data_IF_025464665055
#
_entry.id   IF_025464665055
#
_cell.length_a   1.000
_cell.length_b   1.000
_cell.length_c   1.000
_cell.angle_alpha   90.00
_cell.angle_beta   90.00
_cell.angle_gamma   90.00
#
_symmetry.space_group_name_H-M   'P 1'
#
loop_
_entity.id
_entity.type
_entity.pdbx_description
1 polymer ?
#
# COMPACT_ATOMS: atom_id res chain seq x y z
N UNK A 1 -92.07 -29.66 -33.54
CA UNK A 1 -92.35 -29.19 -32.92
C UNK A 1 -91.63 -27.99 -32.12
N UNK A 2 -92.05 -26.98 -31.42
CA UNK A 2 -91.89 -26.00 -31.29
C UNK A 2 -91.39 -26.10 -29.76
N UNK A 3 -90.03 -25.44 -29.72
CA UNK A 3 -90.10 -24.31 -28.85
C UNK A 3 -88.79 -23.15 -28.54
N UNK A 4 -89.62 -22.10 -28.21
CA UNK A 4 -88.60 -20.84 -28.56
C UNK A 4 -87.72 -21.11 -26.67
N UNK A 5 -86.86 -20.10 -26.69
CA UNK A 5 -86.31 -19.45 -25.47
C UNK A 5 -85.01 -18.48 -25.48
N UNK A 6 -85.35 -17.40 -25.59
CA UNK A 6 -84.99 -16.20 -25.08
C UNK A 6 -83.54 -15.81 -24.64
N UNK A 7 -82.77 -14.85 -25.54
CA UNK A 7 -82.09 -14.11 -25.35
C UNK A 7 -81.71 -13.36 -24.34
N UNK A 8 -80.73 -13.44 -23.45
CA UNK A 8 -80.76 -12.44 -22.39
C UNK A 8 -79.44 -11.96 -22.56
N UNK A 9 -79.39 -10.55 -23.01
CA UNK A 9 -77.83 -10.04 -23.09
C UNK A 9 -77.71 -9.04 -21.53
N UNK A 10 -76.22 -9.99 -21.75
CA UNK A 10 -76.06 -9.06 -20.08
C UNK A 10 -74.89 -7.87 -20.34
N UNK A 11 -75.02 -6.46 -20.12
CA UNK A 11 -74.63 -5.68 -20.66
C UNK A 11 -73.58 -5.61 -18.95
N UNK A 12 -72.16 -5.51 -19.64
CA UNK A 12 -70.67 -5.43 -18.58
C UNK A 12 -70.56 -3.99 -19.11
N UNK A 13 -70.27 -3.07 -17.93
CA UNK A 13 -70.46 -1.81 -17.77
C UNK A 13 -68.37 -1.99 -16.79
N UNK A 14 -67.32 -2.01 -18.05
CA UNK A 14 -66.50 -1.84 -17.39
C UNK A 14 -65.87 -0.60 -17.00
N UNK A 15 -65.47 -0.38 -15.72
CA UNK A 15 -65.49 0.73 -15.04
C UNK A 15 -63.59 1.03 -15.06
N UNK A 16 -63.18 1.97 -15.57
CA UNK A 16 -61.90 2.25 -15.79
C UNK A 16 -61.38 2.42 -14.71
N UNK A 17 -59.93 1.61 -14.34
CA UNK A 17 -58.87 1.02 -12.85
C UNK A 17 -58.00 2.39 -13.39
N UNK A 18 -58.59 3.53 -12.66
CA UNK A 18 -56.91 4.68 -12.35
C UNK A 18 -55.82 3.92 -11.86
N UNK A 19 -55.21 3.92 -12.34
CA UNK A 19 -53.90 2.78 -11.84
C UNK A 19 -53.12 4.37 -11.53
N UNK A 20 -53.27 5.25 -9.97
CA UNK A 20 -52.12 5.71 -9.41
C UNK A 20 -50.31 5.16 -9.80
N UNK A 21 -50.15 5.66 -10.47
CA UNK A 21 -48.10 5.25 -10.61
C UNK A 21 -47.53 6.04 -9.43
N UNK A 22 -47.37 5.66 -8.17
CA UNK A 22 -46.45 6.28 -7.56
C UNK A 22 -44.59 6.63 -7.58
N UNK A 23 -44.66 7.63 -8.54
CA UNK A 23 -43.29 8.12 -8.58
C UNK A 23 -42.44 8.13 -7.02
N UNK A 24 -42.01 7.30 -6.63
CA UNK A 24 -40.64 7.04 -5.17
C UNK A 24 -39.97 7.98 -6.27
N UNK A 25 -39.83 9.61 -5.29
CA UNK A 25 -39.04 10.38 -5.91
C UNK A 25 -37.46 10.33 -4.83
N UNK A 26 -36.84 8.68 -5.32
CA UNK A 26 -35.41 8.16 -4.55
C UNK A 26 -34.66 9.53 -4.73
N UNK A 27 -34.49 10.46 -3.49
CA UNK A 27 -33.74 11.77 -3.44
C UNK A 27 -32.49 10.98 -2.96
N UNK A 28 -31.76 10.12 -4.04
CA UNK A 28 -30.36 9.84 -3.97
C UNK A 28 -29.48 11.28 -3.05
N UNK A 29 -29.07 11.16 -2.27
CA UNK A 29 -27.97 11.64 -1.57
C UNK A 29 -26.93 11.49 -2.35
N UNK A 30 -25.88 12.08 -3.47
CA UNK A 30 -25.28 12.19 -4.34
C UNK A 30 -24.17 12.43 -3.00
N UNK A 31 -23.66 11.91 -2.33
CA UNK A 31 -22.35 11.66 -1.64
C UNK A 31 -21.48 12.68 -2.59
N UNK A 32 -21.26 13.75 -2.17
CA UNK A 32 -20.31 14.37 -3.18
C UNK A 32 -18.96 13.63 -2.89
N UNK A 33 -18.30 13.36 -3.62
CA UNK A 33 -16.85 13.23 -3.98
C UNK A 33 -16.08 14.60 -3.60
N UNK A 34 -15.31 14.90 -2.46
CA UNK A 34 -14.86 15.92 -2.11
C UNK A 34 -13.25 15.95 -2.70
N UNK A 35 -13.67 16.58 -4.22
CA UNK A 35 -12.32 17.01 -5.07
C UNK A 35 -11.62 17.57 -5.05
N UNK A 36 -10.19 16.99 -4.71
CA UNK A 36 -9.11 17.62 -4.59
C UNK A 36 -8.39 17.70 -2.96
N UNK A 37 -8.77 16.26 -2.25
CA UNK A 37 -8.22 16.02 -1.23
C UNK A 37 -7.44 15.03 -0.59
N UNK A 38 -6.53 15.11 -0.65
CA UNK A 38 -5.37 13.87 -1.17
C UNK A 38 -5.53 13.47 0.36
N UNK A 39 -5.64 11.73 0.57
CA UNK A 39 -5.68 11.09 1.86
C UNK A 39 -4.35 10.31 1.54
N UNK A 40 -3.52 10.42 2.14
CA UNK A 40 -2.15 9.26 2.39
C UNK A 40 -2.73 7.90 2.85
N UNK A 41 -2.53 6.99 1.84
CA UNK A 41 -2.91 5.70 2.16
C UNK A 41 -2.37 5.08 3.51
N UNK A 42 -2.69 3.80 3.98
CA UNK A 42 -2.41 3.65 5.52
C UNK A 42 -0.42 3.38 5.15
N UNK A 43 0.08 3.86 6.09
CA UNK A 43 1.57 3.52 6.29
C UNK A 43 1.80 2.08 5.89
N UNK A 44 3.34 2.17 5.15
CA UNK A 44 4.06 0.92 4.26
C UNK A 44 4.47 0.35 5.42
N UNK A 45 5.16 1.39 6.61
CA UNK A 45 5.73 0.89 7.85
C UNK A 45 5.22 1.52 8.87
N UNK A 46 4.95 1.56 9.59
CA UNK A 46 4.75 1.51 11.44
C UNK A 46 5.38 0.98 12.49
N UNK A 47 6.93 1.28 12.72
CA UNK A 47 7.45 1.03 13.52
C UNK A 47 8.28 1.96 14.57
N UNK A 48 8.47 1.64 16.01
CA UNK A 48 9.67 2.54 16.95
C UNK A 48 10.71 1.99 16.87
N UNK A 49 11.16 3.16 16.42
CA UNK A 49 12.99 2.42 16.26
C UNK A 49 13.94 3.25 17.97
N UNK A 50 14.45 2.86 18.31
CA UNK A 50 15.91 3.32 18.76
C UNK A 50 17.56 3.67 18.03
N UNK A 51 17.89 5.20 19.17
CA UNK A 51 18.89 5.00 18.19
C UNK A 51 19.19 5.67 17.29
N UNK A 52 17.82 7.23 17.16
CA UNK A 52 17.79 7.73 16.36
C UNK A 52 19.51 8.75 16.68
N UNK A 53 19.47 9.87 15.40
CA UNK A 53 20.50 11.22 15.65
C UNK A 53 19.56 11.96 17.21
N UNK A 54 20.63 12.84 17.97
CA UNK A 54 20.02 13.39 19.23
C UNK A 54 20.67 15.18 18.95
N UNK A 55 21.44 15.02 17.82
CA UNK A 55 22.22 16.72 17.95
C UNK A 55 20.66 17.11 17.52
N UNK A 56 20.60 19.28 17.83
CA UNK A 56 20.33 20.21 17.01
C UNK A 56 20.07 19.62 15.89
N UNK A 57 21.06 19.63 15.02
CA UNK A 57 20.97 19.69 13.63
C UNK A 57 21.01 18.20 13.09
N UNK A 58 20.02 18.05 12.15
CA UNK A 58 20.34 16.55 11.81
C UNK A 58 20.09 16.30 10.18
N UNK A 59 20.73 15.77 9.66
CA UNK A 59 20.92 15.49 7.72
C UNK A 59 19.70 14.69 7.53
N UNK A 60 19.22 14.89 6.65
CA UNK A 60 18.12 13.72 6.00
C UNK A 60 18.71 13.29 4.48
N UNK A 61 18.88 12.18 4.08
CA UNK A 61 19.31 11.78 3.21
C UNK A 61 18.25 11.08 2.12
N UNK A 62 17.86 11.01 1.45
CA UNK A 62 16.94 9.82 0.57
C UNK A 62 18.07 9.28 -0.64
N UNK A 63 18.23 8.08 -0.66
CA UNK A 63 18.95 7.40 -1.60
C UNK A 63 18.19 6.42 -2.47
N UNK A 64 18.43 6.28 -3.78
CA UNK A 64 18.10 4.89 -4.27
C UNK A 64 19.09 4.02 -4.63
N UNK A 65 18.97 2.90 -4.78
CA UNK A 65 19.45 1.85 -5.26
C UNK A 65 19.07 0.92 -6.07
N UNK A 66 20.00 0.78 -6.91
CA UNK A 66 19.55 -0.80 -7.49
C UNK A 66 20.34 -1.87 -8.07
N UNK A 67 19.69 -3.17 -7.38
CA UNK A 67 20.75 -4.64 -7.34
C UNK A 67 20.65 -4.88 -8.80
N UNK A 68 21.21 -5.42 -9.49
CA UNK A 68 21.13 -6.39 -10.72
C UNK A 68 20.70 -7.58 -9.77
N UNK A 69 20.75 -8.76 -10.56
CA UNK A 69 20.47 -10.51 -10.31
C UNK A 69 22.08 -10.56 -9.73
N UNK A 70 21.74 -11.01 -8.31
CA UNK A 70 22.91 -11.83 -7.28
C UNK A 70 23.90 -10.61 -6.57
N UNK A 71 23.50 -8.98 -7.17
CA UNK A 71 23.77 -8.24 -5.95
C UNK A 71 23.61 -8.06 -4.67
N UNK A 72 24.78 -8.08 -3.71
CA UNK A 72 25.10 -7.63 -2.61
C UNK A 72 25.46 -6.41 -2.11
N UNK A 73 25.23 -5.72 -0.81
CA UNK A 73 25.86 -4.30 -0.02
C UNK A 73 27.34 -5.04 0.20
N UNK A 74 28.39 -4.28 0.57
CA UNK A 74 29.42 -4.71 1.76
C UNK A 74 29.04 -5.13 3.08
N UNK A 75 29.91 -6.21 3.66
CA UNK A 75 29.40 -6.50 4.99
C UNK A 75 29.74 -5.21 5.64
N UNK A 76 28.89 -4.55 6.56
CA UNK A 76 28.42 -3.17 7.17
C UNK A 76 27.61 -2.87 8.47
N UNK A 77 27.91 -2.15 9.03
CA UNK A 77 26.82 -1.31 9.71
C UNK A 77 26.46 0.02 9.61
N UNK A 78 25.28 0.42 10.39
CA UNK A 78 24.95 2.06 10.14
C UNK A 78 24.87 2.44 11.46
N UNK A 79 25.55 3.79 11.87
CA UNK A 79 25.16 4.25 13.44
C UNK A 79 23.92 5.11 13.55
N UNK A 80 22.82 5.15 12.59
CA UNK A 80 21.92 5.14 12.92
C UNK A 80 20.70 4.34 12.00
N UNK A 81 19.43 4.13 12.65
CA UNK A 81 18.78 3.59 11.79
C UNK A 81 17.90 3.94 10.47
N UNK A 82 18.35 3.20 9.44
CA UNK A 82 17.99 3.17 8.02
C UNK A 82 16.74 2.72 7.67
N UNK A 83 16.08 2.97 7.55
CA UNK A 83 15.10 2.98 6.32
C UNK A 83 14.88 2.99 4.80
N UNK A 84 14.69 1.56 4.31
CA UNK A 84 14.10 0.86 3.63
C UNK A 84 12.78 0.75 2.76
N UNK A 85 12.64 1.27 1.63
CA UNK A 85 11.67 0.98 1.44
C UNK A 85 11.08 0.31 -0.53
N UNK A 86 10.99 -0.83 -0.70
CA UNK A 86 11.15 -1.62 -2.06
C UNK A 86 10.46 -0.92 -2.92
N UNK A 87 10.81 -0.78 -4.11
CA UNK A 87 10.16 -0.07 -5.08
C UNK A 87 9.87 -1.62 -6.19
N UNK A 88 10.94 -2.37 -6.53
CA UNK A 88 10.57 -3.42 -7.23
C UNK A 88 11.13 -4.37 -6.46
N UNK A 89 11.14 -5.94 -7.09
CA UNK A 89 12.15 -6.95 -6.34
C UNK A 89 11.59 -6.98 -5.03
N UNK A 90 12.97 -8.19 -4.96
CA UNK A 90 12.31 -8.73 -3.41
C UNK A 90 14.00 -8.24 -2.90
N UNK A 91 13.93 -7.83 -1.63
CA UNK A 91 15.92 -7.68 -1.06
C UNK A 91 15.31 -8.36 0.25
N UNK A 92 16.49 -9.26 0.21
CA UNK A 92 16.77 -10.12 1.77
C UNK A 92 18.27 -9.65 2.19
N UNK A 93 17.53 -9.01 3.75
CA UNK A 93 18.54 -8.63 4.77
C UNK A 93 19.17 -9.74 5.24
N UNK A 94 20.45 -10.04 5.56
CA UNK A 94 21.40 -10.89 6.58
C UNK A 94 21.56 -10.04 7.32
N UNK A 95 21.19 -10.18 8.53
CA UNK A 95 22.44 -9.39 10.45
C UNK A 95 22.50 -10.64 11.02
N UNK A 96 23.69 -10.36 11.64
CA UNK A 96 24.19 -11.01 12.51
C UNK A 96 23.19 -11.49 13.82
N UNK A 97 23.46 -12.54 14.12
CA UNK A 97 22.82 -13.31 15.26
C UNK A 97 20.99 -13.38 15.20
N UNK A 98 20.87 -12.82 13.75
CA UNK A 98 19.05 -12.78 13.26
C UNK A 98 18.73 -13.68 12.15
N UNK A 99 17.82 -14.18 12.14
CA UNK A 99 17.10 -15.25 10.69
C UNK A 99 17.38 -13.64 9.58
N UNK A 100 17.20 -14.19 8.47
CA UNK A 100 17.06 -13.11 7.05
C UNK A 100 16.07 -13.05 6.84
N UNK A 101 15.62 -11.59 6.45
CA UNK A 101 14.34 -11.03 6.68
C UNK A 101 14.50 -10.80 4.68
N UNK A 102 13.15 -10.95 4.09
CA UNK A 102 13.42 -10.87 2.84
C UNK A 102 11.81 -9.72 2.79
N UNK A 103 11.90 -8.53 2.10
CA UNK A 103 10.81 -7.75 1.91
C UNK A 103 10.68 -7.30 0.28
N UNK A 104 9.28 -6.92 0.02
CA UNK A 104 8.97 -7.28 -1.45
C UNK A 104 8.59 -5.71 -2.03
N UNK A 105 8.14 -5.73 -3.21
CA UNK A 105 7.65 -4.50 -3.84
C UNK A 105 6.54 -3.69 -2.65
N UNK A 106 6.36 -2.98 -2.90
CA UNK A 106 5.03 -2.42 -1.93
C UNK A 106 5.41 -2.36 -0.19
N UNK A 107 6.79 -3.17 0.01
CA UNK A 107 7.14 -3.31 2.07
C UNK A 107 8.42 -2.00 2.11
N UNK A 108 8.41 -2.48 3.21
CA UNK A 108 9.15 -1.40 4.13
C UNK A 108 10.07 -2.11 5.45
N UNK A 109 11.19 -1.51 5.87
CA UNK A 109 11.92 -2.37 6.72
C UNK A 109 13.18 -1.29 7.64
N UNK A 110 13.06 -1.42 8.63
CA UNK A 110 14.26 -0.43 9.18
C UNK A 110 16.02 -1.42 9.40
N UNK A 111 16.89 -1.21 8.98
CA UNK A 111 17.54 -1.73 9.06
C UNK A 111 18.14 -1.39 10.99
N UNK A 112 18.41 -1.90 11.58
CA UNK A 112 18.71 -1.52 13.28
C UNK A 112 20.24 -0.72 12.92
N UNK A 113 20.49 -0.30 14.14
CA UNK A 113 22.05 0.51 14.16
C UNK A 113 22.72 -0.56 14.93
N UNK A 114 24.39 -0.43 14.53
CA UNK A 114 24.98 -1.14 14.98
C UNK A 114 25.10 -2.52 14.89
N UNK A 115 24.03 -2.70 13.97
CA UNK A 115 24.23 -4.79 13.98
C UNK A 115 24.72 -4.68 12.49
N UNK A 116 25.31 -5.73 12.27
CA UNK A 116 26.25 -6.12 11.13
C UNK A 116 25.34 -6.70 10.50
N UNK A 117 25.61 -6.59 8.71
CA UNK A 117 24.60 -7.01 7.65
C UNK A 117 25.13 -7.23 6.89
N UNK A 118 24.23 -7.70 5.37
CA UNK A 118 24.55 -7.80 4.14
C UNK A 118 23.03 -7.89 3.89
N UNK A 119 22.94 -6.71 2.47
CA UNK A 119 21.86 -6.69 1.78
C UNK A 119 21.98 -7.45 0.53
N UNK A 120 21.38 -8.37 -0.27
CA UNK A 120 21.15 -9.28 -1.15
C UNK A 120 19.79 -9.19 -2.30
N UNK A 121 20.13 -8.99 -3.28
CA UNK A 121 19.79 -9.63 -4.65
C UNK A 121 19.54 -10.67 -4.60
N UNK A 122 18.63 -12.07 -4.65
CA UNK A 122 18.87 -13.70 -4.72
C UNK A 122 18.46 -14.05 -5.27
N UNK A 123 17.54 -13.00 -6.47
CA UNK A 123 17.23 -13.48 -7.60
C UNK A 123 18.22 -13.37 -8.84
N UNK A 124 17.72 -14.55 -9.76
CA UNK A 124 18.65 -15.09 -10.60
C UNK A 124 18.40 -14.37 -11.72
N UNK A 125 17.35 -13.40 -11.82
CA UNK A 125 16.41 -13.16 -13.39
C UNK A 125 15.93 -11.12 -12.73
N UNK A 126 15.86 -11.05 -11.59
CA UNK A 126 15.20 -10.03 -11.54
C UNK A 126 16.03 -8.97 -11.08
N UNK A 127 15.49 -7.66 -11.39
CA UNK A 127 16.42 -6.56 -10.56
C UNK A 127 15.75 -6.16 -9.17
N UNK A 128 16.60 -5.20 -8.18
CA UNK A 128 15.96 -4.72 -6.73
C UNK A 128 15.99 -2.96 -7.25
N UNK A 129 14.52 -2.65 -6.82
CA UNK A 129 14.99 -0.74 -6.87
C UNK A 129 14.46 -0.65 -5.68
N UNK A 130 15.29 0.32 -4.89
CA UNK A 130 14.85 0.09 -3.84
C UNK A 130 14.90 2.01 -3.07
N UNK A 131 14.51 2.35 -2.18
CA UNK A 131 14.37 4.09 -1.45
C UNK A 131 15.08 3.80 -0.40
N UNK A 132 15.89 4.26 -0.25
CA UNK A 132 16.93 4.14 1.27
C UNK A 132 16.36 6.18 1.98
N UNK A 133 15.66 5.99 3.60
CA UNK A 133 15.31 7.02 3.90
C UNK A 133 16.62 6.78 5.22
N UNK A 134 17.58 7.69 5.46
CA UNK A 134 18.41 7.98 6.70
C UNK A 134 18.58 9.14 6.96
N UNK A 135 18.52 9.16 8.08
CA UNK A 135 18.68 10.17 8.81
C UNK A 135 19.61 10.57 10.03
N UNK A 136 20.48 11.49 10.25
CA UNK A 136 21.79 10.95 10.98
C UNK A 136 22.28 12.90 11.72
N UNK A 137 23.59 12.48 12.30
CA UNK A 137 23.61 13.61 12.62
C UNK A 137 24.88 13.89 11.48
N UNK A 138 25.34 15.38 11.02
CA UNK A 138 25.71 16.10 9.87
C UNK A 138 27.11 15.26 9.13
N UNK A 139 27.86 14.93 8.50
CA UNK A 139 28.84 14.19 8.13
C UNK A 139 28.80 12.75 8.50
N UNK A 140 27.83 11.98 9.16
CA UNK A 140 27.69 10.79 9.55
C UNK A 140 27.90 9.62 7.79
N UNK A 141 28.97 9.17 8.17
CA UNK A 141 28.76 8.00 6.81
C UNK A 141 27.57 7.46 6.80
N UNK A 142 27.09 7.06 5.50
CA UNK A 142 25.94 5.91 4.86
C UNK A 142 25.95 4.96 6.03
N UNK A 143 27.17 4.45 5.88
CA UNK A 143 27.25 3.36 6.09
C UNK A 143 29.36 2.98 6.86
N UNK A 144 28.70 1.81 7.78
CA UNK A 144 30.39 1.89 8.17
C UNK A 144 31.10 -0.04 7.96
N UNK A 145 31.70 0.00 6.61
CA UNK A 145 32.10 -1.05 6.21
C UNK A 145 32.99 -2.49 6.81
N UNK A 146 33.32 -3.82 7.23
CA UNK A 146 33.66 -4.23 8.10
C UNK A 146 34.35 -4.81 7.07
N UNK A 147 35.68 -5.21 7.29
CA UNK A 147 36.81 -6.24 7.00
C UNK A 147 36.68 -7.41 7.71
#
# INVERSE_FOLDING_TARGET
>A
MLRFGSMWSVTQWTAPVLTLAAFALTSGVAMGQERGIVRPDPPALRESVSGMPRGERQEVRVLTATFKPGDKTVFHTHRFPVTVYILEGAFTLEMEGRAPVTIKAGQAMVEPPNVKMTGHNRSATDQIRLVIFYVSDPETPFLDPIQ
#
